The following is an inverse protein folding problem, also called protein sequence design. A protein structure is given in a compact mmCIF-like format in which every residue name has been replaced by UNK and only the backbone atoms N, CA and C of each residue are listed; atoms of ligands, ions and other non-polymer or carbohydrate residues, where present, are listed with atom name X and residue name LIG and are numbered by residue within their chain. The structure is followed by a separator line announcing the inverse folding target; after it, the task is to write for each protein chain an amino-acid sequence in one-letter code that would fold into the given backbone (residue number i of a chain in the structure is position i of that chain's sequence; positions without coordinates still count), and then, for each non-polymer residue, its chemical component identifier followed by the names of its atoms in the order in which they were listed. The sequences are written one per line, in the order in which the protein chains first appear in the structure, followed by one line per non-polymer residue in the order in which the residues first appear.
data_IF_543217637973
#
_entry.id   IF_543217637973
#
_cell.length_a   1.000
_cell.length_b   1.000
_cell.length_c   1.000
_cell.angle_alpha   90.00
_cell.angle_beta   90.00
_cell.angle_gamma   90.00
#
_symmetry.space_group_name_H-M   'P 1'
#
loop_
_entity.id
_entity.type
_entity.pdbx_description
1 polymer ?
#
# COMPACT_ATOMS: atom_id res chain seq x y z
N UNK A 1 31.33 7.94 16.91
CA UNK A 1 30.90 9.51 15.93
C UNK A 1 30.05 9.23 15.50
N UNK A 2 28.50 10.03 15.69
CA UNK A 2 27.57 9.36 15.41
C UNK A 2 27.07 9.82 13.76
N UNK A 3 27.02 9.47 12.65
CA UNK A 3 26.27 9.45 11.49
C UNK A 3 24.85 9.33 11.46
N UNK A 4 23.72 9.98 11.97
CA UNK A 4 22.15 9.62 11.68
C UNK A 4 22.32 10.47 10.28
N UNK A 5 21.85 10.15 9.35
CA UNK A 5 21.27 10.70 8.17
C UNK A 5 20.87 9.48 7.53
N UNK A 6 19.56 9.66 6.43
CA UNK A 6 18.38 10.94 6.14
C UNK A 6 17.18 9.98 6.19
N UNK A 7 16.07 10.38 6.68
CA UNK A 7 15.07 10.72 6.09
C UNK A 7 14.64 9.88 4.89
N UNK A 8 14.37 9.10 4.70
CA UNK A 8 13.54 8.35 3.34
C UNK A 8 12.21 9.24 3.59
N UNK A 9 12.05 10.08 2.16
CA UNK A 9 10.80 10.34 2.19
C UNK A 9 9.51 9.24 1.95
N UNK A 10 8.29 9.34 2.83
CA UNK A 10 7.09 8.77 2.57
C UNK A 10 6.52 9.38 0.95
N UNK A 11 6.74 8.69 0.03
CA UNK A 11 6.11 8.54 -1.01
C UNK A 11 4.94 8.12 -0.76
N UNK A 12 3.75 9.18 -1.32
CA UNK A 12 1.99 8.26 -0.75
C UNK A 12 1.43 7.41 -1.37
N UNK A 13 1.35 6.47 -0.77
CA UNK A 13 1.17 4.83 -0.85
C UNK A 13 -0.47 4.72 -0.74
N UNK A 14 -0.86 5.13 -2.34
CA UNK A 14 -2.60 4.45 -2.30
C UNK A 14 -3.01 3.24 -2.68
N UNK A 15 -2.80 2.71 -1.24
CA UNK A 15 -3.20 1.21 -1.19
C UNK A 15 -4.66 0.59 -1.60
N UNK A 16 -4.96 -0.20 -1.97
CA UNK A 16 -6.45 -0.65 -2.24
C UNK A 16 -6.60 -1.97 -1.59
N UNK A 17 -7.03 -1.69 -0.12
CA UNK A 17 -7.43 -2.60 0.47
C UNK A 17 -8.44 -3.34 0.60
N UNK A 18 -9.13 -4.25 0.26
CA UNK A 18 -10.78 -4.92 0.05
C UNK A 18 -10.96 -5.09 1.27
N UNK A 19 -12.10 -5.14 2.17
CA UNK A 19 -12.70 -6.33 3.16
C UNK A 19 -13.25 -7.63 2.55
N UNK A 20 -13.57 -8.58 3.01
CA UNK A 20 -13.77 -10.12 2.97
C UNK A 20 -15.36 -9.97 3.88
N UNK A 21 -16.51 -10.24 3.37
CA UNK A 21 -16.91 -10.53 3.46
C UNK A 21 -17.41 -12.05 3.07
N UNK A 22 -18.02 -12.82 3.97
CA UNK A 22 -17.52 -14.15 3.19
C UNK A 22 -18.79 -14.86 2.47
N UNK A 23 -18.18 -16.20 2.12
CA UNK A 23 -18.86 -17.36 1.45
C UNK A 23 -19.66 -17.03 0.49
N UNK A 24 -19.43 -16.49 -0.51
CA UNK A 24 -19.93 -16.43 -1.66
C UNK A 24 -18.91 -16.86 -3.10
N UNK A 25 -19.43 -17.58 -3.88
CA UNK A 25 -18.33 -18.72 -4.93
C UNK A 25 -17.62 -16.96 -5.89
N UNK A 26 -18.05 -15.81 -5.38
CA UNK A 26 -17.20 -14.67 -6.09
C UNK A 26 -16.92 -13.78 -5.52
N UNK A 27 -15.90 -13.80 -4.76
CA UNK A 27 -14.90 -13.14 -3.65
C UNK A 27 -14.20 -11.83 -4.80
N UNK A 28 -14.53 -10.23 -4.40
CA UNK A 28 -13.98 -9.49 -4.94
C UNK A 28 -12.83 -9.30 -5.19
N UNK A 29 -12.08 -8.80 -6.11
CA UNK A 29 -10.74 -8.62 -6.05
C UNK A 29 -10.20 -7.55 -5.39
N UNK A 30 -8.81 -8.11 -4.60
CA UNK A 30 -8.37 -6.86 -3.57
C UNK A 30 -7.16 -6.34 -4.23
N UNK A 31 -6.38 -5.26 -4.08
CA UNK A 31 -4.86 -5.03 -4.68
C UNK A 31 -4.36 -3.99 -3.76
N UNK A 32 -3.47 -4.08 -3.07
CA UNK A 32 -2.56 -3.34 -2.34
C UNK A 32 -1.35 -2.58 -3.10
N UNK A 33 -1.30 -1.10 -3.39
CA UNK A 33 -0.65 -0.62 -4.30
C UNK A 33 0.31 0.37 -3.69
N UNK A 34 1.31 1.05 -3.73
CA UNK A 34 2.18 2.11 -3.22
C UNK A 34 2.07 3.41 -4.05
N UNK A 35 1.75 3.35 -5.69
CA UNK A 35 1.14 3.49 -6.54
C UNK A 35 0.18 3.89 -7.00
N UNK A 36 0.10 5.42 -7.13
CA UNK A 36 -1.39 6.31 -8.03
C UNK A 36 -1.99 5.33 -9.16
N UNK A 37 -2.99 4.89 -9.40
CA UNK A 37 -3.73 4.79 -10.84
C UNK A 37 -2.37 5.11 -11.99
N UNK A 38 -2.20 6.29 -12.21
CA UNK A 38 -1.41 7.49 -13.20
C UNK A 38 0.18 6.41 -13.68
N UNK A 39 0.16 6.12 -12.40
CA UNK A 39 1.54 4.80 -12.15
C UNK A 39 1.99 3.69 -12.96
N UNK A 40 0.14 2.74 -12.93
CA UNK A 40 0.05 1.92 -13.49
C UNK A 40 0.48 1.12 -14.58
N UNK A 41 0.47 2.19 -15.43
CA UNK A 41 1.30 2.17 -17.11
C UNK A 41 2.70 1.82 -16.84
N UNK A 42 3.28 1.30 -15.41
CA UNK A 42 4.66 0.70 -15.19
C UNK A 42 4.57 -0.80 -15.16
N UNK A 43 3.72 -0.94 -14.55
CA UNK A 43 3.38 -2.11 -13.99
C UNK A 43 1.96 -3.30 -15.20
N UNK A 44 1.17 -2.34 -16.02
CA UNK A 44 0.54 -2.78 -16.60
C UNK A 44 0.82 -1.96 -18.04
N UNK A 45 1.77 -2.53 -18.47
CA UNK A 45 2.50 -2.05 -19.94
C UNK A 45 1.37 -2.17 -21.14
N UNK A 46 0.34 -2.57 -21.13
CA UNK A 46 -1.12 -2.87 -21.86
C UNK A 46 -2.11 -1.86 -21.88
N UNK A 47 -2.08 -1.12 -22.44
CA UNK A 47 -3.14 0.22 -22.07
C UNK A 47 -4.43 0.02 -21.86
N UNK A 48 -4.92 -1.21 -22.98
CA UNK A 48 -5.96 -1.97 -22.65
C UNK A 48 -6.50 -2.90 -21.21
N UNK A 49 -5.40 -3.82 -21.19
CA UNK A 49 -5.18 -4.09 -19.63
C UNK A 49 -4.99 -3.02 -18.55
N UNK A 50 -4.61 -2.63 -18.49
CA UNK A 50 -4.45 -1.43 -17.27
C UNK A 50 -5.84 -0.57 -17.43
N UNK A 51 -6.36 0.00 -18.11
CA UNK A 51 -8.01 0.36 -18.16
C UNK A 51 -9.12 -0.96 -17.58
N UNK A 52 -8.81 -2.19 -18.24
CA UNK A 52 -9.35 -2.79 -17.90
C UNK A 52 -9.28 -3.37 -16.38
N UNK A 53 -8.12 -3.38 -15.82
CA UNK A 53 -8.08 -3.70 -14.59
C UNK A 53 -8.53 -2.77 -13.35
N UNK A 54 -8.35 -1.28 -13.76
CA UNK A 54 -8.85 -0.04 -13.03
C UNK A 54 -10.38 -0.21 -13.27
N UNK A 55 -10.79 -0.68 -14.44
CA UNK A 55 -12.78 -0.38 -14.15
C UNK A 55 -13.42 -1.49 -13.42
N UNK A 56 -12.26 -2.70 -13.52
CA UNK A 56 -13.14 -3.67 -12.62
C UNK A 56 -12.73 -3.17 -11.01
N UNK A 57 -11.75 -2.36 -10.63
CA UNK A 57 -11.44 -2.66 -9.16
C UNK A 57 -12.29 -1.01 -8.87
N UNK A 58 -12.61 -0.11 -9.84
CA UNK A 58 -13.27 0.76 -9.10
C UNK A 58 -14.72 0.59 -9.50
N UNK A 59 -15.10 -0.18 -10.02
CA UNK A 59 -16.72 -0.93 -10.06
C UNK A 59 -17.16 -1.18 -9.13
N UNK A 60 -17.88 -0.56 -8.44
CA UNK A 60 -18.21 -0.91 -7.39
C UNK A 60 -17.70 -1.38 -5.97
N UNK A 61 -16.50 -0.79 -6.12
CA UNK A 61 -15.16 -1.13 -5.11
C UNK A 61 -15.05 0.45 -4.32
N UNK A 62 -14.29 -0.13 -3.29
CA UNK A 62 -14.06 1.02 -2.55
C UNK A 62 -12.48 1.70 -2.60
N UNK A 63 -11.86 2.40 -2.60
CA UNK A 63 -10.94 2.98 -2.33
C UNK A 63 -10.23 3.67 -1.10
N UNK A 64 -9.36 2.86 -0.51
CA UNK A 64 -8.93 3.51 1.11
C UNK A 64 -7.34 4.02 0.85
N UNK A 65 -7.24 5.30 1.34
CA UNK A 65 -5.62 5.51 1.08
C UNK A 65 -5.50 5.21 2.67
N UNK A 66 -4.64 4.76 2.59
CA UNK A 66 -3.94 4.30 3.85
C UNK A 66 -2.40 5.98 4.15
N UNK A 67 -2.49 5.31 5.54
CA UNK A 67 -1.52 6.79 5.57
C UNK A 67 0.11 6.60 5.54
N UNK A 68 0.56 7.34 5.91
CA UNK A 68 2.34 7.23 6.22
C UNK A 68 2.93 6.64 6.95
N UNK A 69 2.01 6.02 7.67
CA UNK A 69 2.70 5.09 9.11
C UNK A 69 3.65 4.22 8.82
N UNK A 70 4.45 3.69 8.93
CA UNK A 70 4.84 2.37 8.87
C UNK A 70 5.22 1.76 9.60
N UNK A 71 4.03 0.57 9.98
CA UNK A 71 4.15 -0.33 11.06
C UNK A 71 5.38 -0.87 11.54
N UNK A 72 6.40 -1.34 10.38
CA UNK A 72 7.45 -2.41 10.48
C UNK A 72 8.73 -1.37 10.85
N UNK A 73 8.80 -0.12 10.81
CA UNK A 73 9.27 1.11 11.26
C UNK A 73 9.06 1.30 12.79
N UNK A 74 8.24 1.72 12.79
CA UNK A 74 7.96 1.77 14.66
C UNK A 74 7.78 0.84 15.42
N UNK A 75 7.04 -0.46 15.21
CA UNK A 75 7.72 -1.59 15.89
C UNK A 75 8.95 -1.73 16.17
N UNK A 76 10.26 -1.52 14.89
CA UNK A 76 11.53 -1.51 15.37
C UNK A 76 12.16 -0.73 15.93
N UNK A 77 11.55 0.52 15.54
CA UNK A 77 12.10 1.71 16.64
C UNK A 77 12.16 1.54 18.09
N UNK A 78 10.77 1.05 18.59
CA UNK A 78 10.06 0.55 19.99
C UNK A 78 11.27 -0.35 20.53
N UNK A 79 11.64 -1.32 19.16
CA UNK A 79 12.58 -2.68 20.17
C UNK A 79 13.94 -1.61 20.56
N UNK A 80 14.52 -0.98 19.64
CA UNK A 80 15.47 -0.49 19.37
C UNK A 80 15.78 0.23 20.81
N UNK A 81 14.95 1.09 21.00
CA UNK A 81 14.58 2.45 22.41
C UNK A 81 14.63 1.27 23.41
N UNK A 82 13.50 -0.25 23.71
CA UNK A 82 13.99 -0.61 24.98
C UNK A 82 15.04 -1.42 24.87
N UNK A 83 15.92 -1.88 23.59
CA UNK A 83 17.70 -2.45 24.08
C UNK A 83 18.29 -1.54 24.49
N UNK A 84 18.14 -0.24 24.50
CA UNK A 84 18.91 0.85 24.85
C UNK A 84 18.54 1.82 26.64
N UNK A 85 17.59 0.92 26.46
CA UNK A 85 17.23 1.25 28.33
C UNK A 85 17.43 -0.05 29.50
N UNK A 86 17.97 -0.85 28.93
CA UNK A 86 18.17 -2.00 29.55
C UNK A 86 19.67 -1.98 29.67
#
# INVERSE_FOLDING_TARGET
MTLNHAAGGVHSSSSVSCHTAAASSHMPPAIASNESFSGWTKTFTDPRLCVAIVDRLTFNGAIIQTGTESYRLAHTKAQAERAAAS
#
